data_IF_340535479163
#
_entry.id   IF_340535479163
#
_cell.length_a   1.000
_cell.length_b   1.000
_cell.length_c   1.000
_cell.angle_alpha   90.00
_cell.angle_beta   90.00
_cell.angle_gamma   90.00
#
_symmetry.space_group_name_H-M   'P 1'
#
loop_
_entity.id
_entity.type
_entity.pdbx_description
1 polymer ?
#
# COMPACT_ATOMS: atom_id res chain seq x y z
N UNK A 1 -27.64 30.80 -26.30
CA UNK A 1 -28.35 29.51 -26.18
C UNK A 1 -29.76 29.50 -26.30
N UNK A 2 -29.90 30.84 -26.02
CA UNK A 2 -31.70 30.93 -26.09
C UNK A 2 -32.42 31.00 -27.64
N UNK A 3 -31.48 31.91 -28.45
CA UNK A 3 -32.05 31.69 -29.79
C UNK A 3 -31.51 30.38 -30.53
N UNK A 4 -31.08 29.83 -30.22
CA UNK A 4 -30.90 27.88 -30.61
C UNK A 4 -32.48 27.02 -30.32
N UNK A 5 -32.33 27.19 -28.91
CA UNK A 5 -33.72 26.64 -28.26
C UNK A 5 -34.96 27.04 -28.84
N UNK A 6 -35.19 28.50 -28.97
CA UNK A 6 -36.02 28.94 -29.70
C UNK A 6 -36.99 28.79 -30.83
N UNK A 7 -35.91 28.12 -31.86
CA UNK A 7 -36.24 27.46 -33.20
C UNK A 7 -36.45 25.94 -33.37
N UNK A 8 -36.21 25.64 -32.07
CA UNK A 8 -36.78 24.07 -32.23
C UNK A 8 -38.08 23.62 -31.92
N UNK A 9 -38.85 22.07 -32.61
CA UNK A 9 -39.69 22.10 -31.84
C UNK A 9 -39.70 21.58 -30.79
N UNK A 10 -41.06 21.52 -29.64
CA UNK A 10 -41.32 21.62 -28.33
C UNK A 10 -40.08 19.94 -27.86
N UNK A 11 -40.54 18.97 -28.82
CA UNK A 11 -39.85 17.37 -28.51
C UNK A 11 -38.77 17.53 -28.69
N UNK A 12 -38.31 18.20 -29.73
CA UNK A 12 -36.67 18.60 -29.97
C UNK A 12 -35.87 19.11 -28.76
N UNK A 13 -36.91 20.73 -28.00
CA UNK A 13 -35.91 21.09 -26.74
C UNK A 13 -36.33 19.95 -25.66
N UNK A 14 -37.34 19.47 -25.37
CA UNK A 14 -36.87 17.91 -24.46
C UNK A 14 -35.69 16.79 -24.65
N UNK A 15 -35.65 16.31 -25.66
CA UNK A 15 -34.63 15.58 -26.44
C UNK A 15 -33.24 15.85 -26.05
N UNK A 16 -33.15 17.21 -26.38
CA UNK A 16 -31.60 17.77 -26.38
C UNK A 16 -31.86 18.02 -24.42
N UNK A 17 -32.78 18.23 -23.79
CA UNK A 17 -32.08 18.64 -22.62
C UNK A 17 -32.02 17.36 -21.77
N UNK A 18 -33.02 16.07 -22.05
CA UNK A 18 -32.39 14.91 -21.20
C UNK A 18 -31.25 14.58 -21.53
N UNK A 19 -31.07 14.70 -23.49
CA UNK A 19 -30.04 13.70 -23.46
C UNK A 19 -28.66 14.40 -22.80
N UNK A 20 -28.26 15.67 -22.81
CA UNK A 20 -27.22 16.68 -21.93
C UNK A 20 -27.39 16.01 -20.59
N UNK A 21 -28.66 15.69 -19.85
CA UNK A 21 -28.43 15.45 -18.50
C UNK A 21 -27.81 13.62 -18.34
N UNK A 22 -28.26 12.87 -19.15
CA UNK A 22 -28.05 11.81 -19.23
C UNK A 22 -26.37 11.77 -19.42
N UNK A 23 -26.09 12.78 -20.33
CA UNK A 23 -24.34 12.51 -21.24
C UNK A 23 -23.60 13.00 -20.31
N UNK A 24 -24.23 14.27 -19.04
CA UNK A 24 -23.18 14.61 -17.96
C UNK A 24 -23.02 13.37 -16.85
N UNK A 25 -24.51 12.83 -16.49
CA UNK A 25 -23.81 11.71 -15.88
C UNK A 25 -23.78 10.39 -16.53
N UNK A 26 -23.87 10.08 -17.04
CA UNK A 26 -22.85 8.94 -17.98
C UNK A 26 -21.14 9.53 -17.70
N UNK A 27 -20.37 10.68 -18.16
CA UNK A 27 -20.00 11.36 -17.79
C UNK A 27 -18.66 11.41 -16.20
N UNK A 28 -19.81 11.53 -15.42
CA UNK A 28 -19.64 11.77 -14.05
C UNK A 28 -19.49 10.23 -13.76
N UNK A 29 -20.37 9.09 -13.96
CA UNK A 29 -20.05 7.51 -13.66
C UNK A 29 -18.70 7.09 -14.17
N UNK A 30 -18.27 7.64 -15.46
CA UNK A 30 -17.21 6.99 -15.47
C UNK A 30 -16.47 7.52 -14.89
N UNK A 31 -16.09 8.91 -14.75
CA UNK A 31 -14.96 9.70 -13.77
C UNK A 31 -14.87 8.66 -12.22
N UNK A 32 -15.96 8.52 -11.78
CA UNK A 32 -15.94 8.05 -11.05
C UNK A 32 -15.70 6.53 -10.27
N UNK A 33 -15.95 5.65 -11.46
CA UNK A 33 -15.49 4.09 -11.59
C UNK A 33 -14.23 3.98 -11.72
N UNK A 34 -13.45 4.71 -12.77
CA UNK A 34 -12.43 4.97 -13.04
C UNK A 34 -11.26 5.38 -11.66
N UNK A 35 -11.78 6.46 -10.46
CA UNK A 35 -11.17 6.72 -9.81
C UNK A 35 -11.06 6.06 -8.77
N UNK A 36 -12.35 4.96 -8.93
CA UNK A 36 -12.19 3.80 -7.85
C UNK A 36 -11.28 2.57 -7.70
N UNK A 37 -11.42 2.34 -9.07
CA UNK A 37 -10.17 1.61 -9.81
C UNK A 37 -8.78 1.91 -9.43
N UNK A 38 -8.18 3.10 -9.57
CA UNK A 38 -6.98 3.31 -8.98
C UNK A 38 -6.84 3.41 -7.87
N UNK A 39 -7.39 3.93 -6.96
CA UNK A 39 -7.42 4.15 -5.75
C UNK A 39 -7.56 2.86 -5.55
N UNK A 40 -8.38 1.84 -5.63
CA UNK A 40 -7.83 0.07 -5.46
C UNK A 40 -6.82 -0.45 -5.58
N UNK A 41 -6.09 0.00 -7.05
CA UNK A 41 -4.80 -0.62 -7.25
C UNK A 41 -3.89 0.18 -6.28
N UNK A 42 -3.84 1.35 -5.71
CA UNK A 42 -2.75 2.03 -5.20
C UNK A 42 -2.56 1.15 -3.49
N UNK A 43 -3.74 1.30 -3.13
CA UNK A 43 -4.12 0.25 -1.60
C UNK A 43 -3.71 -0.67 -1.54
N UNK A 44 -4.13 -1.57 -2.99
CA UNK A 44 -3.78 -2.95 -2.66
C UNK A 44 -2.09 -3.07 -2.89
N UNK A 45 -1.30 -2.00 -3.70
CA UNK A 45 0.13 -1.94 -3.59
C UNK A 45 0.63 -1.63 -2.48
N UNK A 46 -0.04 -0.68 -1.96
CA UNK A 46 0.44 -0.23 -0.51
C UNK A 46 0.58 -1.44 0.70
N UNK A 47 -0.50 -2.57 0.51
CA UNK A 47 -0.31 -3.42 1.91
C UNK A 47 0.01 -4.38 1.35
N UNK A 48 0.11 -4.79 -0.02
CA UNK A 48 0.88 -5.99 -0.38
C UNK A 48 2.15 -6.36 -0.50
N UNK A 49 3.00 -4.99 -0.82
CA UNK A 49 4.23 -4.62 -1.45
C UNK A 49 4.92 -3.88 -0.07
N UNK A 50 4.34 -2.51 -0.06
CA UNK A 50 5.23 -1.29 0.67
C UNK A 50 5.50 -1.67 2.03
N UNK A 51 3.71 -1.68 2.83
CA UNK A 51 3.41 -2.39 3.97
C UNK A 51 3.93 -3.71 4.22
N UNK A 52 3.86 -4.54 3.74
CA UNK A 52 4.18 -5.57 3.93
C UNK A 52 5.87 -6.02 4.09
N UNK A 53 6.62 -5.40 2.90
CA UNK A 53 7.97 -5.59 3.19
C UNK A 53 8.71 -4.84 4.35
N UNK A 54 7.70 -3.47 4.78
CA UNK A 54 8.18 -2.56 6.05
C UNK A 54 8.08 -3.57 7.31
N UNK A 55 7.73 -4.89 7.40
CA UNK A 55 6.77 -5.39 8.60
C UNK A 55 7.94 -6.52 8.50
N UNK A 56 7.60 -7.33 7.19
CA UNK A 56 8.76 -8.47 7.04
C UNK A 56 10.60 -8.12 7.50
N UNK A 57 10.68 -6.63 7.29
CA UNK A 57 12.07 -6.11 7.55
C UNK A 57 12.61 -6.07 9.27
N UNK A 58 11.54 -5.43 9.76
CA UNK A 58 11.06 -5.25 11.33
C UNK A 58 10.77 -6.80 12.14
N UNK A 59 10.26 -7.43 11.49
CA UNK A 59 9.96 -9.24 12.15
C UNK A 59 11.80 -9.70 12.13
N UNK A 60 12.03 -9.90 10.23
CA UNK A 60 13.20 -10.69 10.57
C UNK A 60 14.35 -9.98 11.66
N UNK A 61 14.79 -8.82 11.78
CA UNK A 61 15.34 -8.10 12.69
C UNK A 61 15.43 -8.84 14.30
N UNK A 62 13.53 -8.20 14.25
CA UNK A 62 13.11 -9.00 15.84
C UNK A 62 13.66 -10.99 15.77
N UNK A 63 13.80 -11.37 14.61
CA UNK A 63 13.96 -12.57 14.92
C UNK A 63 14.99 -12.97 15.02
N UNK A 64 16.21 -12.27 14.09
CA UNK A 64 17.83 -12.33 14.51
C UNK A 64 18.09 -12.36 15.81
N UNK A 65 17.65 -11.41 16.34
CA UNK A 65 17.94 -10.88 18.20
C UNK A 65 17.53 -12.09 18.60
N UNK A 66 16.25 -12.75 18.58
CA UNK A 66 16.11 -13.72 19.56
C UNK A 66 16.66 -14.44 19.34
N UNK A 67 17.56 -14.87 18.19
CA UNK A 67 18.19 -16.41 17.92
C UNK A 67 19.26 -16.04 18.75
N UNK A 68 20.17 -14.64 18.20
CA UNK A 68 21.30 -14.11 19.09
C UNK A 68 20.89 -14.24 20.85
N UNK A 69 20.19 -13.62 21.19
CA UNK A 69 19.54 -14.09 22.99
C UNK A 69 19.42 -15.28 23.19
N UNK A 70 18.91 -16.60 22.19
CA UNK A 70 18.68 -18.38 22.90
C UNK A 70 20.12 -18.42 22.50
N UNK A 71 20.88 -18.26 21.65
CA UNK A 71 22.53 -18.96 21.74
C UNK A 71 23.19 -18.34 23.20
N UNK A 72 23.15 -16.79 23.27
CA UNK A 72 23.93 -16.34 24.23
C UNK A 72 23.60 -17.37 25.65
N UNK A 73 22.28 -17.81 25.95
CA UNK A 73 21.51 -18.25 27.06
C UNK A 73 22.05 -19.99 26.87
N UNK A 74 21.98 -20.86 26.34
CA UNK A 74 22.72 -21.71 25.85
C UNK A 74 23.91 -21.63 26.04
N UNK A 75 25.18 -20.91 26.04
CA UNK A 75 26.39 -21.18 26.08
C UNK A 75 26.43 -20.35 28.01
N UNK A 76 25.41 -19.96 28.51
CA UNK A 76 25.12 -19.48 30.03
C UNK A 76 24.66 -20.22 30.83
N UNK A 77 24.17 -21.58 30.88
CA UNK A 77 23.89 -22.82 31.57
C UNK A 77 24.72 -23.57 31.32
N UNK A 78 24.70 -24.85 32.78
CA UNK A 78 25.59 -25.86 32.90
C UNK A 78 24.64 -27.02 32.50
N UNK A 79 23.43 -26.59 32.21
CA UNK A 79 22.31 -27.62 32.70
C UNK A 79 22.22 -28.19 30.98
N UNK A 80 22.60 -29.74 30.58
CA UNK A 80 22.58 -29.74 28.94
C UNK A 80 20.99 -30.09 28.72
N UNK A 81 20.27 -30.05 29.79
CA UNK A 81 18.37 -30.00 28.68
C UNK A 81 18.55 -28.71 28.35
N UNK A 82 18.77 -27.36 28.93
CA UNK A 82 18.72 -26.32 29.05
C UNK A 82 19.39 -25.65 28.35
N UNK A 83 20.32 -26.02 27.89
CA UNK A 83 21.30 -25.69 26.85
C UNK A 83 20.21 -26.38 25.30
N UNK A 84 20.37 -27.60 25.01
CA UNK A 84 19.78 -28.31 24.24
C UNK A 84 17.90 -27.60 23.65
N UNK A 85 17.69 -26.95 25.10
CA UNK A 85 16.22 -26.39 24.93
C UNK A 85 16.47 -25.24 24.14
N UNK A 86 17.43 -24.18 24.26
CA UNK A 86 17.56 -22.78 24.04
C UNK A 86 18.19 -22.88 22.25
N UNK A 87 19.03 -24.09 22.40
CA UNK A 87 19.06 -24.36 20.74
C UNK A 87 18.35 -24.35 19.62
N UNK A 88 17.56 -25.69 20.27
CA UNK A 88 16.38 -25.60 19.73
C UNK A 88 15.33 -24.29 19.03
N UNK A 89 15.04 -23.90 20.41
CA UNK A 89 14.35 -22.58 20.31
C UNK A 89 15.41 -21.18 19.12
N UNK A 90 16.73 -21.16 19.12
CA UNK A 90 17.54 -20.47 17.95
C UNK A 90 17.04 -21.08 17.07
N UNK A 91 17.29 -22.37 16.45
CA UNK A 91 16.75 -23.16 14.91
C UNK A 91 15.06 -22.59 15.01
N UNK A 92 14.33 -22.45 15.66
CA UNK A 92 12.80 -22.18 15.45
C UNK A 92 12.65 -20.43 14.92
N UNK A 93 13.44 -19.71 15.56
CA UNK A 93 13.61 -18.12 15.01
C UNK A 93 14.59 -18.04 13.90
N UNK A 94 15.50 -19.02 13.43
CA UNK A 94 16.47 -18.57 12.88
C UNK A 94 15.30 -19.33 11.31
N UNK A 95 14.80 -20.56 11.02
CA UNK A 95 13.93 -21.19 9.98
C UNK A 95 12.45 -19.72 9.59
N UNK A 96 12.15 -19.49 10.91
CA UNK A 96 11.61 -17.56 10.96
C UNK A 96 12.19 -16.96 9.63
N UNK A 97 13.32 -16.51 10.70
CA UNK A 97 14.14 -15.29 9.35
C UNK A 97 13.73 -16.03 7.96
N UNK A 98 14.56 -17.60 8.29
CA UNK A 98 14.68 -17.70 6.17
C UNK A 98 13.23 -18.12 5.68
N UNK A 99 12.17 -18.20 6.31
CA UNK A 99 11.15 -18.15 5.75
C UNK A 99 10.12 -16.47 5.21
N UNK A 100 10.57 -15.15 6.01
CA UNK A 100 10.22 -14.33 5.84
C UNK A 100 11.45 -13.49 5.21
N UNK A 101 12.70 -14.02 4.91
CA UNK A 101 13.45 -13.29 3.77
C UNK A 101 12.93 -13.80 2.30
N UNK A 102 12.59 -15.12 2.38
CA UNK A 102 12.18 -15.88 1.67
C UNK A 102 11.17 -14.91 0.69
N UNK A 103 10.05 -14.51 1.70
CA UNK A 103 8.51 -13.64 1.08
C UNK A 103 9.08 -12.07 0.91
N UNK A 104 10.10 -11.87 1.55
CA UNK A 104 10.78 -10.76 1.38
C UNK A 104 11.45 -10.21 0.00
N UNK A 105 12.07 -11.66 -0.35
CA UNK A 105 13.19 -11.68 -1.92
C UNK A 105 12.46 -11.63 -2.66
N UNK A 106 10.59 -11.79 -2.69
CA UNK A 106 9.82 -11.99 -3.74
C UNK A 106 9.30 -11.00 -4.08
N UNK A 107 8.85 -10.00 -3.07
CA UNK A 107 8.03 -8.71 -2.78
C UNK A 107 8.84 -7.35 -3.15
N UNK A 108 10.06 -7.59 -2.98
CA UNK A 108 11.18 -6.29 -2.85
C UNK A 108 11.61 -6.28 -3.99
N UNK A 109 11.56 -4.82 -4.76
CA UNK A 109 11.80 -5.15 -6.18
C UNK A 109 13.17 -4.50 -5.84
N UNK A 110 14.28 -3.63 -5.15
CA UNK A 110 15.51 -3.52 -5.04
C UNK A 110 16.21 -5.00 -5.12
N UNK A 111 16.46 -4.94 -6.75
CA UNK A 111 17.61 -6.59 -6.87
C UNK A 111 19.12 -6.53 -6.13
N UNK A 112 19.66 -5.75 -6.23
CA UNK A 112 20.81 -5.43 -5.17
C UNK A 112 20.85 -4.98 -3.73
N UNK A 113 19.69 -4.96 -3.16
CA UNK A 113 19.74 -5.14 -1.85
C UNK A 113 19.04 -6.74 -1.28
N UNK A 114 18.47 -7.27 -2.31
CA UNK A 114 17.83 -8.34 -2.17
C UNK A 114 19.50 -9.45 -2.05
N UNK A 115 20.12 -9.01 -3.10
CA UNK A 115 21.56 -9.47 -3.40
C UNK A 115 22.24 -9.40 -1.70
N UNK A 116 22.57 -8.22 -1.72
CA UNK A 116 23.17 -8.05 -0.78
C UNK A 116 22.63 -8.27 0.78
N UNK A 117 21.48 -8.88 1.13
CA UNK A 117 20.87 -9.34 2.15
C UNK A 117 20.62 -11.18 2.03
N UNK A 118 20.62 -11.63 0.27
CA UNK A 118 21.77 -12.86 0.67
C UNK A 118 22.52 -13.17 1.04
N UNK A 119 23.59 -12.58 0.87
CA UNK A 119 24.83 -12.62 0.90
C UNK A 119 25.10 -12.37 2.63
N UNK A 120 24.42 -11.74 3.52
CA UNK A 120 24.40 -11.43 4.51
C UNK A 120 24.09 -12.51 5.36
N UNK A 121 22.51 -13.19 5.06
CA UNK A 121 22.33 -14.08 5.59
C UNK A 121 23.27 -15.40 5.63
N UNK A 122 23.86 -15.48 4.77
CA UNK A 122 24.39 -16.65 4.33
C UNK A 122 25.16 -16.35 5.22
N UNK A 123 26.19 -15.45 5.13
CA UNK A 123 27.29 -15.29 6.30
C UNK A 123 26.84 -15.64 7.83
N UNK A 124 25.80 -15.01 8.12
CA UNK A 124 25.29 -14.76 9.94
C UNK A 124 24.84 -16.54 9.88
N UNK A 125 24.30 -17.24 9.06
CA UNK A 125 23.84 -18.86 8.85
C UNK A 125 25.16 -19.64 9.75
N UNK A 126 26.29 -19.34 8.51
CA UNK A 126 27.91 -19.60 8.80
C UNK A 126 28.07 -19.87 10.30
N UNK A 127 28.51 -18.41 10.78
CA UNK A 127 28.54 -18.18 11.99
C UNK A 127 27.41 -18.67 13.09
N UNK A 128 26.39 -18.69 12.88
CA UNK A 128 25.34 -19.16 14.02
C UNK A 128 25.72 -20.48 13.80
N UNK A 129 25.90 -21.44 12.71
CA UNK A 129 25.97 -22.99 12.92
C UNK A 129 27.19 -23.28 13.83
N UNK A 130 28.31 -22.41 13.18
CA UNK A 130 29.36 -22.68 14.33
C UNK A 130 29.32 -22.60 15.75
N UNK A 131 28.44 -21.37 16.21
CA UNK A 131 28.27 -21.36 17.54
C UNK A 131 27.56 -22.21 18.32
N UNK A 132 26.39 -22.78 17.55
CA UNK A 132 25.59 -23.09 18.13
C UNK A 132 26.31 -25.14 18.26
N UNK A 133 27.44 -25.68 17.33
CA UNK A 133 28.69 -26.45 17.41
C UNK A 133 29.39 -26.58 18.57
N UNK A 134 29.86 -25.22 18.87
CA UNK A 134 30.98 -25.05 20.21
C UNK A 134 29.70 -25.04 21.31
N UNK A 135 28.40 -24.43 21.34
CA UNK A 135 27.83 -24.56 22.56
C UNK A 135 27.56 -26.04 22.82
N UNK A 136 26.90 -26.67 21.81
CA UNK A 136 27.08 -27.98 22.14
C UNK A 136 28.23 -29.07 22.80
N UNK A 137 29.26 -28.55 22.52
CA UNK A 137 30.13 -28.96 22.59
C UNK A 137 30.66 -28.99 24.12
N UNK A 138 29.72 -27.88 25.01
CA UNK A 138 30.13 -27.19 26.13
C UNK A 138 31.39 -26.30 25.90
N UNK A 139 32.10 -25.94 24.86
CA UNK A 139 33.09 -25.17 24.67
C UNK A 139 32.19 -23.55 24.98
N UNK A 140 32.17 -22.81 25.87
CA UNK A 140 31.47 -22.05 26.13
C UNK A 140 31.88 -21.02 25.83
N UNK A 141 33.40 -20.68 25.96
CA UNK A 141 34.43 -19.98 26.35
C UNK A 141 34.90 -19.48 25.06
N UNK A 142 35.36 -20.29 24.02
CA UNK A 142 35.41 -20.25 22.28
C UNK A 142 33.93 -19.79 21.44
N UNK A 143 32.48 -20.16 22.27
CA UNK A 143 31.85 -20.15 21.40
C UNK A 143 31.29 -18.41 22.07
N UNK A 144 31.58 -18.06 22.82
CA UNK A 144 31.39 -16.59 23.50
C UNK A 144 32.47 -15.39 23.10
N UNK A 145 33.69 -15.58 22.91
CA UNK A 145 34.74 -15.45 21.99
C UNK A 145 34.30 -15.23 20.47
N UNK A 146 33.71 -16.00 19.83
CA UNK A 146 32.97 -15.74 18.15
C UNK A 146 31.78 -15.19 18.55
N UNK A 147 31.12 -15.37 19.65
CA UNK A 147 29.38 -14.53 19.67
C UNK A 147 30.06 -13.09 19.59
N UNK A 148 30.91 -12.68 20.64
CA UNK A 148 31.23 -11.22 20.49
C UNK A 148 32.58 -10.71 19.17
N UNK A 149 32.57 -11.34 18.41
CA UNK A 149 33.29 -10.91 17.13
C UNK A 149 32.71 -11.09 15.84
N UNK A 150 32.26 -12.69 15.21
CA UNK A 150 32.28 -12.65 13.85
C UNK A 150 30.74 -12.61 13.84
N UNK A 151 29.86 -13.34 14.82
CA UNK A 151 28.48 -13.52 14.61
C UNK A 151 28.26 -12.30 15.07
N UNK A 152 28.66 -10.97 15.86
CA UNK A 152 28.11 -10.00 15.97
C UNK A 152 28.43 -8.68 14.90
N UNK A 153 29.30 -8.77 14.32
CA UNK A 153 29.52 -8.07 12.95
C UNK A 153 29.07 -8.60 12.11
N UNK A 154 28.23 -9.73 11.12
CA UNK A 154 28.06 -10.32 10.76
C UNK A 154 25.87 -9.91 11.18
N UNK A 155 25.86 -9.91 12.07
CA UNK A 155 24.29 -9.71 12.55
C UNK A 155 23.81 -8.14 12.69
N UNK A 156 25.18 -7.00 13.06
CA UNK A 156 25.17 -5.56 12.65
C UNK A 156 24.80 -5.24 11.49
N UNK A 157 25.94 -6.25 10.38
CA UNK A 157 25.91 -5.76 8.85
C UNK A 157 24.68 -6.43 8.40
N UNK A 158 24.30 -7.48 8.71
CA UNK A 158 22.63 -8.07 8.55
C UNK A 158 21.65 -6.84 8.67
N UNK A 159 21.52 -6.24 10.36
CA UNK A 159 20.56 -5.39 10.47
C UNK A 159 20.53 -3.85 9.71
N UNK A 160 21.82 -3.66 9.12
CA UNK A 160 22.16 -2.35 8.59
C UNK A 160 21.31 -2.29 7.28
N UNK A 161 21.58 -3.59 6.41
CA UNK A 161 20.63 -3.86 5.31
C UNK A 161 19.44 -4.03 5.49
N UNK A 162 18.70 -4.95 6.69
CA UNK A 162 17.44 -4.48 6.87
C UNK A 162 16.65 -3.39 7.36
N UNK A 163 17.67 -2.73 7.77
CA UNK A 163 17.48 -1.15 8.40
C UNK A 163 16.97 -0.24 7.06
N UNK A 164 18.03 -0.02 5.74
CA UNK A 164 17.70 0.33 4.97
C UNK A 164 17.01 -0.10 3.38
N UNK A 165 16.72 -1.57 3.77
CA UNK A 165 15.25 -2.16 3.01
C UNK A 165 14.10 -1.69 3.56
N UNK A 166 13.85 -1.37 4.97
CA UNK A 166 13.03 -0.77 5.72
C UNK A 166 12.36 0.74 5.28
N UNK A 167 13.60 1.47 4.81
CA UNK A 167 14.09 2.81 4.61
C UNK A 167 13.12 2.94 2.94
N UNK A 168 13.45 2.23 2.39
CA UNK A 168 13.09 1.93 0.92
C UNK A 168 11.56 1.57 0.92
N UNK A 169 10.96 0.44 1.51
CA UNK A 169 9.81 0.13 2.02
C UNK A 169 9.04 1.30 2.20
N UNK A 170 9.48 2.21 3.42
CA UNK A 170 8.74 3.30 4.09
C UNK A 170 8.35 4.29 3.12
N UNK A 171 9.61 4.35 2.19
CA UNK A 171 9.47 5.36 1.16
C UNK A 171 8.46 5.01 0.17
N UNK A 172 8.46 4.05 -0.41
CA UNK A 172 7.08 4.00 -1.09
C UNK A 172 5.92 3.65 -0.23
N UNK A 173 5.73 3.51 0.37
CA UNK A 173 4.54 3.08 1.24
C UNK A 173 4.19 4.70 1.08
N UNK A 174 4.34 5.63 1.88
CA UNK A 174 4.25 7.11 1.91
C UNK A 174 4.17 7.77 0.15
N UNK A 175 4.91 7.24 -0.58
CA UNK A 175 4.49 7.95 -1.96
C UNK A 175 3.51 7.22 -2.58
N UNK A 176 2.95 5.76 -2.30
CA UNK A 176 1.50 5.13 -2.31
C UNK A 176 0.43 5.63 -2.00
N UNK A 177 0.64 6.11 -0.49
CA UNK A 177 -0.47 6.74 0.31
C UNK A 177 -0.81 7.98 -0.64
N UNK A 178 -0.10 8.91 -0.59
CA UNK A 178 0.15 10.03 -1.16
C UNK A 178 -0.48 9.98 -2.39
N UNK A 179 -0.02 9.07 -3.52
CA UNK A 179 -0.70 9.40 -4.77
C UNK A 179 -2.06 8.96 -4.12
N UNK A 180 -2.58 7.94 -3.96
CA UNK A 180 -4.36 7.48 -3.47
C UNK A 180 -4.80 8.96 -3.14
N UNK A 181 -4.00 9.31 -2.41
CA UNK A 181 -4.73 10.34 -1.55
C UNK A 181 -5.13 11.55 -2.65
N UNK A 182 -3.91 11.67 -3.24
CA UNK A 182 -3.84 13.22 -4.19
C UNK A 182 -5.35 12.52 -5.16
N UNK A 183 -5.01 11.39 -5.72
CA UNK A 183 -5.97 10.80 -6.97
C UNK A 183 -7.70 10.84 -6.40
N UNK A 184 -7.97 10.58 -4.70
CA UNK A 184 -9.03 10.81 -4.03
C UNK A 184 -9.35 12.15 -4.14
N UNK A 185 -8.76 13.25 -3.30
CA UNK A 185 -9.06 14.62 -3.59
C UNK A 185 -9.40 15.49 -5.47
N UNK A 186 -8.70 14.39 -6.12
CA UNK A 186 -8.39 15.14 -7.36
C UNK A 186 -9.71 14.46 -7.95
N UNK A 187 -10.48 13.52 -7.51
CA UNK A 187 -11.49 12.84 -7.78
C UNK A 187 -12.87 13.54 -7.33
N UNK A 188 -12.83 13.77 -5.87
CA UNK A 188 -13.89 14.66 -5.50
C UNK A 188 -13.85 16.12 -6.10
N UNK A 189 -13.06 16.81 -6.12
CA UNK A 189 -13.07 18.32 -6.47
C UNK A 189 -14.05 18.03 -8.25
N UNK A 190 -13.44 16.67 -8.77
CA UNK A 190 -13.97 16.81 -10.05
C UNK A 190 -15.17 16.75 -10.21
N UNK A 191 -15.99 15.86 -9.23
CA UNK A 191 -17.06 15.30 -9.21
C UNK A 191 -18.17 16.38 -8.47
N UNK A 192 -17.49 16.87 -7.60
CA UNK A 192 -18.17 18.88 -7.39
C UNK A 192 -18.56 19.66 -8.47
N UNK A 193 -17.28 19.65 -9.31
CA UNK A 193 -17.18 20.27 -10.39
C UNK A 193 -18.48 20.12 -11.21
N UNK A 194 -18.27 18.69 -12.12
CA UNK A 194 -19.56 17.91 -12.40
C UNK A 194 -21.05 17.97 -12.08
N UNK A 195 -20.69 17.46 -10.96
CA UNK A 195 -22.01 18.11 -10.51
C UNK A 195 -23.19 18.93 -10.44
N UNK A 196 -21.99 20.37 -9.72
CA UNK A 196 -22.65 22.04 -9.87
C UNK A 196 -22.97 22.30 -10.89
N UNK A 197 -22.02 21.98 -12.32
CA UNK A 197 -21.81 22.64 -13.76
C UNK A 197 -23.66 21.99 -14.31
N UNK A 198 -23.83 20.24 -13.66
CA UNK A 198 -25.27 19.67 -13.96
C UNK A 198 -26.46 20.34 -13.75
N UNK A 199 -26.35 21.14 -12.43
CA UNK A 199 -27.03 21.79 -11.82
C UNK A 199 -27.80 22.89 -12.60
N UNK A 200 -26.58 23.89 -12.48
CA UNK A 200 -26.64 25.07 -12.72
C UNK A 200 -27.44 24.89 -14.49
N UNK A 201 -26.35 23.70 -14.85
CA UNK A 201 -27.38 23.73 -16.85
C UNK A 201 -28.81 22.95 -16.44
N UNK A 202 -29.15 22.17 -15.52
CA UNK A 202 -30.52 22.24 -15.79
C UNK A 202 -30.92 23.16 -15.04
N UNK A 203 -30.98 23.94 -14.37
CA UNK A 203 -31.68 25.01 -13.84
C UNK A 203 -31.86 26.26 -15.26
N UNK A 204 -30.87 26.40 -15.81
CA UNK A 204 -31.04 27.18 -17.20
C UNK A 204 -31.98 26.77 -18.26
N UNK A 205 -31.97 25.15 -18.50
CA UNK A 205 -32.49 24.58 -19.08
C UNK A 205 -34.23 24.23 -18.87
N UNK A 206 -34.51 24.55 -17.44
CA UNK A 206 -35.70 24.60 -17.06
C UNK A 206 -36.21 25.69 -16.87
N UNK A 207 -35.44 26.82 -16.98
CA UNK A 207 -36.12 28.33 -16.83
C UNK A 207 -36.55 28.67 -17.73
N UNK A 208 -35.44 28.13 -19.25
CA UNK A 208 -35.94 28.49 -20.65
C UNK A 208 -37.15 27.91 -21.52
N UNK A 209 -36.97 26.22 -20.89
CA UNK A 209 -38.43 25.30 -21.53
C UNK A 209 -39.37 26.21 -20.93
N UNK A 210 -39.35 26.14 -19.84
CA UNK A 210 -40.46 27.00 -19.07
C UNK A 210 -41.11 28.26 -19.23
N UNK A 211 -40.32 28.98 -19.59
CA UNK A 211 -40.27 30.79 -20.11
C UNK A 211 -41.00 30.34 -21.38
N UNK A 212 -40.82 29.48 -22.73
CA UNK A 212 -40.91 29.72 -24.18
C UNK A 212 -42.18 28.28 -23.73
N UNK A 213 -42.55 27.55 -23.07
CA UNK A 213 -43.94 27.06 -23.09
C UNK A 213 -45.14 27.84 -22.52
N UNK A 214 -44.57 28.02 -21.14
CA UNK A 214 -46.02 28.73 -20.05
C UNK A 214 -47.02 30.27 -20.83
N UNK A 215 -45.85 30.79 -21.08
CA UNK A 215 -45.76 32.68 -21.59
C UNK A 215 -47.13 31.93 -23.01
N UNK A 216 -46.92 31.25 -23.92
CA UNK A 216 -48.01 31.18 -24.94
C UNK A 216 -49.18 30.33 -24.96
N UNK A 217 -49.33 29.59 -23.63
CA UNK A 217 -50.17 29.01 -23.11
C UNK A 217 -51.30 29.68 -21.84
N UNK A 218 -50.94 30.51 -20.91
CA UNK A 218 -51.46 31.33 -20.22
C UNK A 218 -51.27 32.98 -21.56
N UNK A 219 -51.06 33.39 -22.46
CA UNK A 219 -51.22 33.99 -23.65
C UNK A 219 -52.75 33.55 -23.99
N UNK A 220 -52.64 32.22 -24.66
CA UNK A 220 -54.02 31.63 -25.20
C UNK A 220 -55.03 31.35 -23.94
N UNK A 221 -54.78 31.29 -22.57
CA UNK A 221 -55.76 31.04 -21.94
C UNK A 221 -56.55 32.51 -21.34
N UNK A 222 -55.69 33.80 -21.75
CA UNK A 222 -56.29 34.83 -21.33
C UNK A 222 -56.91 35.27 -21.96
N UNK A 223 -56.47 34.71 -23.52
CA UNK A 223 -57.74 35.49 -24.90
C UNK A 223 -58.45 34.52 -24.90
N UNK A 224 -58.99 33.28 -23.82
CA UNK A 224 -60.48 32.69 -24.28
C UNK A 224 -61.21 33.23 -22.99
N UNK A 225 -60.80 33.86 -22.27
CA UNK A 225 -61.95 34.59 -20.89
C UNK A 225 -62.25 35.72 -22.05
#
# INVERSE_FOLDING_TARGET
MEEFYRKLKVGMKLKYAFTTVIVTFAVAMVVSLVSIVMMNVDTYKFYREAYANSTLQMEIRKDIQLVGKYILWSMTTDDTGSTQSYLNSAQKYADQVGKNVTTLKKSFHDKKKVAELKDAIEELKKQRVALMELAQQNKNDEALALFNSDYNDATEKLQDILVDIGKVASAEAKSQYTSARVTGIVSIILMILIGTGAVAFSTVIRTTITGIMLKPIQELEGAAE
#
